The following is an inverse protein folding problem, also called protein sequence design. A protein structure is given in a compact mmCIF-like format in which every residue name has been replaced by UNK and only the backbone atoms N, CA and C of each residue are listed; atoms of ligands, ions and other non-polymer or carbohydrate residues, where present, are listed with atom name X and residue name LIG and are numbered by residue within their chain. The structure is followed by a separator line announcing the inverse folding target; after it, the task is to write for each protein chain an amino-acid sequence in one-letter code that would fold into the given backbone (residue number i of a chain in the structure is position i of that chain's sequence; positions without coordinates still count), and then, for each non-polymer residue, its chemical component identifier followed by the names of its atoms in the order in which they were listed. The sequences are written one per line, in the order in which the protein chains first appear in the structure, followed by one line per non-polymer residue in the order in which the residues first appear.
data_IF_412365068572
#
_entry.id   IF_412365068572
#
_cell.length_a   1.000
_cell.length_b   1.000
_cell.length_c   1.000
_cell.angle_alpha   90.00
_cell.angle_beta   90.00
_cell.angle_gamma   90.00
#
_symmetry.space_group_name_H-M   'P 1'
#
loop_
_entity.id
_entity.type
_entity.pdbx_description
1 polymer ?
#
# COMPACT_ATOMS: atom_id res chain seq x y z
N UNK A 1 -8.12 16.03 -7.16
CA UNK A 1 -7.73 14.81 -6.18
C UNK A 1 -5.98 14.68 -6.46
N UNK A 2 -5.47 14.17 -5.13
CA UNK A 2 -4.30 13.55 -5.30
C UNK A 2 -4.38 12.12 -5.43
N UNK A 3 -4.05 11.54 -6.15
CA UNK A 3 -3.72 10.43 -6.23
C UNK A 3 -3.03 9.40 -5.10
N UNK A 4 -2.26 10.33 -4.39
CA UNK A 4 -1.34 9.65 -3.84
C UNK A 4 -1.93 10.13 -2.33
N UNK A 5 -2.09 9.01 -1.23
CA UNK A 5 -2.34 9.51 -0.18
C UNK A 5 -0.91 9.27 0.87
N UNK A 6 -0.47 10.53 1.72
CA UNK A 6 0.79 10.09 2.42
C UNK A 6 0.45 10.33 3.76
N UNK A 7 1.22 9.88 4.82
CA UNK A 7 1.01 10.20 6.23
C UNK A 7 2.21 10.30 6.88
N UNK A 8 2.99 11.38 7.28
CA UNK A 8 4.09 11.43 7.80
C UNK A 8 3.91 10.93 9.23
N UNK A 9 5.47 10.17 9.64
CA UNK A 9 5.07 10.12 11.51
C UNK A 9 6.65 9.96 11.84
N UNK A 10 6.39 10.27 13.03
CA UNK A 10 7.78 10.55 13.75
C UNK A 10 8.78 9.31 14.08
N UNK A 11 7.90 8.29 13.99
CA UNK A 11 8.88 6.61 14.10
C UNK A 11 9.72 6.24 13.08
N UNK A 12 10.90 5.44 13.88
CA UNK A 12 11.84 5.29 12.52
C UNK A 12 11.17 4.54 11.80
N UNK A 13 11.68 4.43 10.21
CA UNK A 13 11.20 3.42 9.18
C UNK A 13 11.12 1.66 9.40
N UNK A 14 11.90 1.01 10.38
CA UNK A 14 11.73 -0.35 10.99
C UNK A 14 10.22 -0.09 12.30
N UNK A 15 10.42 0.58 12.58
CA UNK A 15 9.24 0.62 13.63
C UNK A 15 8.06 0.74 12.73
N UNK A 16 7.92 1.74 12.29
CA UNK A 16 6.74 2.10 10.90
C UNK A 16 5.83 0.45 10.50
N UNK A 17 7.04 0.23 10.02
CA UNK A 17 6.97 -1.49 8.85
C UNK A 17 6.07 -2.07 10.50
N UNK A 18 6.67 -1.94 11.32
CA UNK A 18 6.37 -3.08 12.22
C UNK A 18 5.07 -3.05 12.78
N UNK A 19 4.65 -1.22 13.04
CA UNK A 19 3.47 -1.25 13.41
C UNK A 19 2.24 -1.19 12.01
N UNK A 20 2.60 -1.09 10.91
CA UNK A 20 1.80 -1.57 9.52
C UNK A 20 1.84 -2.83 10.04
N UNK A 21 2.51 -3.68 9.95
CA UNK A 21 2.07 -5.10 9.29
C UNK A 21 1.23 -5.55 10.52
N UNK A 22 1.41 -4.95 11.90
CA UNK A 22 0.10 -5.24 12.95
C UNK A 22 -1.34 -4.62 12.44
N UNK A 23 -0.95 -3.27 11.97
CA UNK A 23 -2.42 -2.61 11.41
C UNK A 23 -3.17 -3.53 10.19
N UNK A 24 -2.39 -3.83 9.59
CA UNK A 24 -2.47 -4.74 7.79
C UNK A 24 -3.61 -5.98 9.02
N UNK A 25 -3.03 -6.97 9.83
CA UNK A 25 -3.70 -7.56 10.32
C UNK A 25 -5.17 -7.48 11.12
N UNK A 26 -4.87 -6.46 12.11
CA UNK A 26 -6.30 -5.63 12.56
C UNK A 26 -7.26 -5.54 11.91
N UNK A 27 -6.79 -4.85 11.06
CA UNK A 27 -7.92 -4.92 9.72
C UNK A 27 -8.56 -5.45 8.68
N UNK A 28 -7.95 -6.85 9.00
CA UNK A 28 -8.48 -8.06 8.48
C UNK A 28 -8.06 -8.16 7.21
N UNK A 29 -6.17 -7.39 7.00
CA UNK A 29 -5.63 -7.54 5.79
C UNK A 29 -4.85 -8.67 5.93
N UNK A 30 -4.09 -9.02 5.24
CA UNK A 30 -2.72 -9.63 4.94
C UNK A 30 -1.81 -9.06 4.77
N UNK A 31 -0.39 -9.45 4.83
CA UNK A 31 1.27 -9.23 4.36
C UNK A 31 0.98 -10.27 3.58
N UNK A 32 0.84 -9.98 1.77
CA UNK A 32 1.70 -11.37 1.00
C UNK A 32 3.40 -11.05 0.84
N UNK A 33 3.85 -9.71 1.12
CA UNK A 33 5.04 -9.92 1.07
C UNK A 33 6.04 -8.48 1.60
N UNK A 34 6.94 -8.31 1.92
CA UNK A 34 7.76 -6.85 1.97
C UNK A 34 9.24 -6.91 1.58
N UNK A 35 9.30 -6.21 0.77
CA UNK A 35 10.35 -5.51 -0.27
C UNK A 35 11.34 -4.86 0.77
N UNK A 36 12.55 -4.62 1.04
CA UNK A 36 13.53 -3.94 1.21
C UNK A 36 14.07 -3.05 -0.29
N UNK A 37 13.68 -2.23 -0.20
CA UNK A 37 14.00 -1.94 -1.96
C UNK A 37 15.72 -0.98 -1.65
N UNK A 38 15.99 -0.59 -0.83
CA UNK A 38 17.18 -0.11 -0.42
C UNK A 38 18.40 -1.43 -0.50
N UNK A 39 17.87 -2.49 0.32
CA UNK A 39 18.82 -3.81 0.36
C UNK A 39 19.07 -4.27 -1.06
N UNK A 40 17.78 -3.95 -1.83
CA UNK A 40 17.68 -4.97 -3.26
C UNK A 40 18.95 -4.51 -4.10
N UNK A 41 18.81 -2.67 -4.46
CA UNK A 41 19.56 -1.93 -5.02
C UNK A 41 21.28 -2.22 -4.14
N UNK A 42 21.05 -2.18 -3.09
CA UNK A 42 22.91 -2.30 -2.95
C UNK A 42 23.43 -3.47 -3.38
N UNK A 43 22.54 -4.97 -3.03
CA UNK A 43 23.09 -5.86 -3.67
C UNK A 43 23.10 -5.95 -5.25
N UNK A 44 22.88 -4.95 -5.80
CA UNK A 44 23.05 -5.05 -7.45
C UNK A 44 23.96 -4.31 -7.40
N UNK A 45 24.61 -3.34 -6.43
CA UNK A 45 25.41 -2.31 -6.57
C UNK A 45 25.05 -0.87 -6.75
N UNK A 46 24.03 -0.72 -6.27
CA UNK A 46 23.49 1.05 -6.11
C UNK A 46 22.72 1.44 -5.19
N UNK A 47 23.86 2.20 -4.41
CA UNK A 47 23.18 3.08 -3.72
C UNK A 47 21.90 4.03 -3.68
N UNK A 48 21.18 3.14 -2.46
CA UNK A 48 20.00 4.29 -1.87
C UNK A 48 20.11 5.12 -0.68
N UNK A 49 20.43 5.73 -0.34
CA UNK A 49 20.77 6.68 1.12
C UNK A 49 19.56 6.09 1.99
N UNK A 50 17.81 6.07 1.33
CA UNK A 50 17.10 6.11 1.60
C UNK A 50 16.13 4.80 2.06
N UNK A 51 15.87 4.64 3.36
CA UNK A 51 15.32 3.53 3.58
C UNK A 51 13.87 3.78 2.82
N UNK A 52 13.47 2.52 1.92
CA UNK A 52 12.54 2.22 1.17
C UNK A 52 12.06 0.68 1.45
N UNK A 53 10.80 0.16 2.69
CA UNK A 53 9.80 -0.69 2.16
C UNK A 53 8.91 -0.85 1.92
N UNK A 54 8.52 -1.52 1.03
CA UNK A 54 7.29 -1.94 -0.20
C UNK A 54 6.44 -3.33 0.73
N UNK A 55 4.89 -3.21 1.26
CA UNK A 55 4.95 -3.86 1.75
C UNK A 55 3.56 -4.39 0.62
N UNK A 56 3.10 -5.65 0.40
CA UNK A 56 2.06 -6.01 -1.05
C UNK A 56 1.09 -6.31 0.13
N UNK A 57 -0.01 -5.89 -0.03
CA UNK A 57 -1.23 -6.03 1.15
C UNK A 57 -2.76 -6.77 0.74
N UNK A 58 -3.36 -7.77 0.79
CA UNK A 58 -4.64 -8.18 0.54
C UNK A 58 -5.44 -8.41 1.49
N UNK A 59 -6.90 -8.11 0.97
CA UNK A 59 -8.02 -8.97 1.77
C UNK A 59 -8.62 -9.69 0.53
N UNK A 60 -8.34 -10.82 1.59
CA UNK A 60 -9.00 -11.90 -0.26
C UNK A 60 -10.33 -11.87 -0.79
N UNK A 61 -11.44 -11.37 0.24
CA UNK A 61 -12.70 -11.46 -0.19
C UNK A 61 -12.60 -9.96 -1.28
N UNK A 62 -12.09 -8.87 -1.02
CA UNK A 62 -12.34 -7.97 -1.79
C UNK A 62 -11.31 -8.25 -3.44
N UNK A 63 -9.79 -8.81 -3.16
CA UNK A 63 -9.46 -8.99 -4.16
C UNK A 63 -10.43 -10.33 -5.01
N UNK A 64 -10.39 -11.06 -4.40
CA UNK A 64 -11.86 -11.96 -5.59
C UNK A 64 -12.79 -11.18 -5.88
N UNK A 65 -13.67 -10.80 -5.14
CA UNK A 65 -14.74 -9.36 -5.96
C UNK A 65 -13.94 -8.82 -7.04
N UNK A 66 -13.08 -8.37 -6.99
CA UNK A 66 -12.11 -7.62 -7.85
C UNK A 66 -12.12 -8.39 -9.42
N UNK A 67 -11.30 -9.12 -8.86
CA UNK A 67 -11.09 -10.17 -10.11
C UNK A 67 -12.32 -10.96 -10.72
N UNK A 68 -13.55 -11.10 -9.95
CA UNK A 68 -14.84 -11.75 -10.37
C UNK A 68 -15.64 -10.49 -11.38
N UNK A 69 -15.22 -9.38 -10.99
CA UNK A 69 -16.18 -8.15 -11.93
C UNK A 69 -15.20 -8.37 -13.11
N UNK A 70 -13.81 -8.03 -12.86
CA UNK A 70 -12.98 -7.96 -14.21
C UNK A 70 -11.30 -8.64 -13.55
N UNK A 71 -10.99 -9.51 -14.75
CA UNK A 71 -9.87 -10.46 -14.52
C UNK A 71 -8.86 -9.60 -15.17
N UNK A 72 -9.02 -8.24 -15.63
CA UNK A 72 -7.55 -7.59 -16.20
C UNK A 72 -7.48 -6.89 -14.98
N UNK A 73 -8.39 -6.82 -14.01
CA UNK A 73 -7.68 -5.81 -12.60
C UNK A 73 -6.53 -6.35 -12.22
N UNK A 74 -6.27 -7.80 -12.17
CA UNK A 74 -5.16 -8.59 -11.53
C UNK A 74 -3.95 -7.73 -11.95
N UNK A 75 -3.57 -6.65 -12.64
CA UNK A 75 -2.70 -5.78 -13.07
C UNK A 75 -1.88 -5.04 -12.28
N UNK A 76 -3.39 -4.36 -11.46
CA UNK A 76 -3.05 -3.25 -10.24
C UNK A 76 -3.36 -3.67 -8.70
N UNK A 77 -3.46 -5.49 -8.46
CA UNK A 77 -3.05 -5.76 -7.73
C UNK A 77 -1.79 -6.67 -7.35
N UNK A 78 -1.30 -7.18 -6.44
CA UNK A 78 -2.01 -6.75 -4.83
C UNK A 78 -1.95 -5.28 -4.73
N UNK A 79 -2.54 -4.57 -3.35
CA UNK A 79 -2.34 -3.11 -3.39
C UNK A 79 -0.84 -2.77 -2.33
N UNK A 80 -0.41 -1.99 -2.60
CA UNK A 80 1.09 -1.74 -2.07
C UNK A 80 0.70 -0.25 -0.93
N UNK A 81 1.63 -0.56 0.24
CA UNK A 81 1.73 0.39 1.07
C UNK A 81 3.18 0.45 1.61
N UNK A 82 3.55 1.79 1.50
CA UNK A 82 5.17 2.15 1.11
C UNK A 82 5.56 3.07 2.88
N UNK A 83 6.49 1.83 3.43
CA UNK A 83 7.21 2.83 4.28
C UNK A 83 8.47 3.41 4.18
N UNK A 84 8.79 4.95 3.80
CA UNK A 84 10.46 5.62 3.53
C UNK A 84 10.53 6.69 3.69
N UNK A 85 11.87 7.11 3.92
CA UNK A 85 12.43 8.13 3.82
C UNK A 85 12.29 9.40 2.82
N UNK A 86 12.05 10.69 3.21
CA UNK A 86 12.40 11.34 2.01
C UNK A 86 12.83 12.82 2.92
N UNK A 87 13.60 13.64 2.50
CA UNK A 87 13.76 14.61 3.12
C UNK A 87 13.94 14.51 5.14
N UNK A 88 14.45 13.43 5.23
CA UNK A 88 14.73 13.18 7.04
C UNK A 88 13.16 12.63 7.64
N UNK A 89 12.49 12.65 6.79
CA UNK A 89 11.17 12.30 7.31
C UNK A 89 10.74 10.88 7.51
N UNK A 90 9.88 10.00 8.32
CA UNK A 90 9.23 8.35 7.57
C UNK A 90 7.92 8.96 7.22
N UNK A 91 7.80 8.65 6.07
CA UNK A 91 6.38 8.21 5.49
C UNK A 91 5.82 7.32 5.07
N UNK A 92 4.35 6.92 4.94
CA UNK A 92 3.52 5.80 4.84
C UNK A 92 2.90 6.44 3.98
N UNK A 93 2.93 5.55 2.74
CA UNK A 93 2.71 6.07 1.48
C UNK A 93 1.68 5.70 0.70
N UNK A 94 0.56 5.58 -0.14
CA UNK A 94 0.10 4.52 -1.10
C UNK A 94 -0.24 5.31 -2.11
N UNK A 95 -0.81 4.80 -3.45
CA UNK A 95 -2.00 4.98 -4.36
C UNK A 95 -3.12 4.98 -3.87
N UNK A 96 -3.87 6.00 -4.07
CA UNK A 96 -5.42 5.55 -3.43
C UNK A 96 -6.09 4.55 -4.74
N UNK A 97 -6.55 3.47 -4.02
CA UNK A 97 -7.27 2.18 -4.78
C UNK A 97 -8.17 3.05 -5.66
N UNK A 98 -9.21 3.81 -5.40
CA UNK A 98 -10.34 4.55 -6.00
C UNK A 98 -9.26 5.47 -7.39
N UNK A 99 -8.18 6.70 -6.99
CA UNK A 99 -7.77 6.76 -8.26
C UNK A 99 -7.21 5.63 -9.30
N UNK A 100 -6.59 4.51 -8.88
CA UNK A 100 -5.56 3.41 -9.44
C UNK A 100 -6.79 2.91 -10.18
N UNK A 101 -7.73 2.31 -9.81
CA UNK A 101 -9.34 1.34 -10.44
C UNK A 101 -9.48 2.28 -11.49
N UNK A 102 -10.03 3.29 -11.19
CA UNK A 102 -10.36 4.66 -11.80
C UNK A 102 -9.85 5.00 -13.45
N UNK A 103 -8.27 5.01 -13.27
CA UNK A 103 -7.90 5.07 -14.43
C UNK A 103 -7.55 3.78 -15.26
N UNK A 104 -8.35 2.55 -14.60
CA UNK A 104 -8.12 1.48 -15.54
C UNK A 104 -9.52 0.81 -16.30
N UNK A 105 -10.81 1.00 -15.44
CA UNK A 105 -12.07 0.89 -15.59
C UNK A 105 -12.94 2.24 -15.00
N UNK A 106 -14.22 2.08 -15.79
CA UNK A 106 -15.27 2.83 -15.31
C UNK A 106 -16.29 2.07 -14.32
N UNK A 107 -16.29 1.03 -14.65
CA UNK A 107 -17.23 -0.10 -13.56
C UNK A 107 -17.98 0.53 -12.44
N UNK A 108 -19.31 0.77 -12.05
CA UNK A 108 -19.61 1.34 -11.08
C UNK A 108 -19.63 0.30 -10.02
N UNK A 109 -19.08 -1.02 -10.39
CA UNK A 109 -18.76 -2.07 -9.37
C UNK A 109 -17.77 -1.99 -8.78
N UNK A 110 -16.31 -2.00 -9.41
CA UNK A 110 -15.21 -1.72 -9.34
C UNK A 110 -14.87 -0.53 -8.32
N UNK A 111 -15.70 0.52 -8.80
CA UNK A 111 -15.30 1.78 -8.17
C UNK A 111 -15.98 1.85 -6.52
N UNK A 112 -17.07 1.30 -6.10
CA UNK A 112 -17.51 1.14 -4.82
C UNK A 112 -16.71 -0.21 -4.60
N UNK A 113 -16.16 -0.98 -4.90
CA UNK A 113 -15.18 -1.99 -4.18
C UNK A 113 -13.88 -1.20 -3.93
N UNK A 114 -13.38 -0.05 -4.81
CA UNK A 114 -11.90 0.85 -4.87
C UNK A 114 -12.52 1.71 -3.67
N UNK A 115 -13.48 2.01 -2.98
CA UNK A 115 -13.37 2.73 -2.18
C UNK A 115 -13.58 2.50 -0.89
N UNK A 116 -14.24 1.20 -1.01
CA UNK A 116 -14.29 0.28 0.78
C UNK A 116 -12.96 0.27 0.83
N UNK A 117 -12.20 -0.29 0.38
CA UNK A 117 -10.71 -0.59 0.08
C UNK A 117 -9.73 0.52 0.66
N UNK A 118 -10.05 1.71 -0.15
CA UNK A 118 -9.34 2.78 0.33
C UNK A 118 -9.76 3.21 1.52
N UNK A 119 -10.79 3.02 2.31
CA UNK A 119 -11.20 4.03 3.24
C UNK A 119 -10.58 2.65 3.71
N UNK A 120 -10.68 1.50 3.82
CA UNK A 120 -9.68 0.37 4.38
C UNK A 120 -8.22 0.36 4.99
N UNK A 121 -7.81 0.98 3.96
CA UNK A 121 -6.15 1.02 3.85
C UNK A 121 -6.04 2.33 4.48
N UNK A 122 -6.81 3.59 4.27
CA UNK A 122 -6.18 4.66 5.19
C UNK A 122 -6.44 4.78 6.57
N UNK A 123 -7.14 3.97 6.92
CA UNK A 123 -7.86 3.53 8.47
C UNK A 123 -6.63 2.51 8.77
N UNK A 124 -5.79 1.39 8.16
CA UNK A 124 -4.46 0.85 8.25
C UNK A 124 -3.55 1.80 8.33
N UNK A 125 -3.19 2.78 7.56
CA UNK A 125 -1.84 3.51 7.65
C UNK A 125 -2.19 4.91 9.28
N UNK A 126 -3.73 5.16 9.06
CA UNK A 126 -3.54 6.17 10.52
C UNK A 126 -3.34 5.57 11.65
N UNK A 127 -3.44 4.06 11.97
CA UNK A 127 -3.23 3.37 12.93
C UNK A 127 -2.22 3.18 13.10
N UNK A 128 -1.27 3.04 12.26
CA UNK A 128 0.00 2.82 12.57
C UNK A 128 1.03 3.98 12.49
N UNK A 129 0.61 4.90 11.72
CA UNK A 129 1.49 5.98 11.95
C UNK A 129 1.75 6.86 13.49
#
# INVERSE_FOLDING_TARGET
MNPRYIAETSKTPAQAVTDLEASVKQHGYGVLHTYDLKQTLASKGFDLPNACHILEVCNPKQAAAVLAADMGMNIALPCRISVYQDGGKTLIGMVRPSALLASLSESPELKTIAEQVEKDTIAIIEAAR
#
